data_IF_077962367936
#
_entry.id   IF_077962367936
#
_cell.length_a   1.000
_cell.length_b   1.000
_cell.length_c   1.000
_cell.angle_alpha   90.00
_cell.angle_beta   90.00
_cell.angle_gamma   90.00
#
_symmetry.space_group_name_H-M   'P 1'
#
loop_
_entity.id
_entity.type
_entity.pdbx_description
1 polymer ?
#
# COMPACT_ATOMS: atom_id res chain seq x y z
N UNK A 1 37.74 -6.49 7.37
CA UNK A 1 37.00 -7.15 8.30
C UNK A 1 36.68 -6.06 9.60
N UNK A 2 37.71 -5.70 10.34
CA UNK A 2 37.58 -4.64 11.29
C UNK A 2 36.43 -3.76 11.41
N UNK A 3 36.76 -2.87 9.90
CA UNK A 3 35.82 -1.68 9.39
C UNK A 3 34.40 -2.32 8.86
N UNK A 4 34.69 -3.01 8.46
CA UNK A 4 32.89 -3.57 8.06
C UNK A 4 32.14 -3.89 9.37
N UNK A 5 32.70 -4.24 10.57
CA UNK A 5 32.02 -4.95 12.14
C UNK A 5 32.04 -3.20 12.60
N UNK A 6 32.73 -2.81 12.46
CA UNK A 6 32.36 -1.23 13.00
C UNK A 6 31.15 -0.21 12.15
N UNK A 7 31.53 -0.49 11.21
CA UNK A 7 29.96 0.26 10.30
C UNK A 7 28.78 -1.06 10.66
N UNK A 8 28.43 -2.19 10.57
CA UNK A 8 27.60 -2.93 11.06
C UNK A 8 26.92 -2.46 12.52
N UNK A 9 28.47 -2.27 13.65
CA UNK A 9 27.89 -1.67 14.92
C UNK A 9 26.99 -0.33 14.93
N UNK A 10 27.31 0.20 14.13
CA UNK A 10 27.02 1.84 14.23
C UNK A 10 25.68 1.71 13.37
N UNK A 11 25.15 0.90 12.30
CA UNK A 11 24.17 0.82 12.04
C UNK A 11 23.21 -0.19 12.95
N UNK A 12 23.63 -0.71 13.71
CA UNK A 12 22.49 -1.61 14.05
C UNK A 12 22.39 -1.10 15.94
N UNK A 13 23.03 -0.54 15.85
CA UNK A 13 23.51 -0.17 17.23
C UNK A 13 22.92 1.32 18.14
N UNK A 14 24.15 2.21 17.30
CA UNK A 14 23.98 3.30 17.02
C UNK A 14 22.90 4.56 15.90
N UNK A 15 22.57 3.62 15.08
CA UNK A 15 21.23 4.22 14.18
C UNK A 15 19.92 3.72 14.30
N UNK A 16 20.02 2.32 15.40
CA UNK A 16 19.10 1.23 15.42
C UNK A 16 17.46 2.23 15.32
N UNK A 17 17.42 2.90 16.32
CA UNK A 17 16.15 3.52 16.55
C UNK A 17 15.28 3.96 15.20
N UNK A 18 16.83 5.00 14.71
CA UNK A 18 16.17 5.41 13.21
C UNK A 18 15.66 4.69 12.18
N UNK A 19 16.05 3.54 11.86
CA UNK A 19 15.53 2.69 10.99
C UNK A 19 15.36 1.64 11.29
N UNK A 20 14.55 1.41 12.55
CA UNK A 20 13.55 0.43 13.25
C UNK A 20 12.12 1.19 13.29
N UNK A 21 12.43 2.88 12.99
CA UNK A 21 11.08 3.72 12.91
C UNK A 21 10.75 3.17 11.79
N UNK A 22 11.80 3.28 10.81
CA UNK A 22 11.32 3.66 9.02
C UNK A 22 11.14 2.35 9.14
N UNK A 23 11.61 1.19 9.70
CA UNK A 23 10.90 -0.06 8.90
C UNK A 23 9.45 -0.62 9.54
N UNK A 24 9.27 0.12 10.61
CA UNK A 24 7.84 -0.21 11.21
C UNK A 24 6.89 1.06 10.59
N UNK A 25 7.31 1.82 9.83
CA UNK A 25 6.51 2.76 9.08
C UNK A 25 6.34 1.93 7.86
N UNK A 26 7.55 1.11 7.16
CA UNK A 26 7.40 0.48 5.69
C UNK A 26 6.56 -0.94 5.77
N UNK A 27 6.10 -1.42 7.18
CA UNK A 27 5.39 -2.81 7.31
C UNK A 27 4.02 -2.59 7.34
N UNK A 28 3.86 -1.36 7.63
CA UNK A 28 2.16 -1.35 7.94
C UNK A 28 1.90 -0.19 6.74
N UNK A 29 1.61 -0.65 5.26
CA UNK A 29 0.64 -0.14 4.36
C UNK A 29 -0.45 -0.45 4.69
N UNK A 30 -1.60 0.60 5.63
CA UNK A 30 -2.65 0.83 5.39
C UNK A 30 -3.49 1.30 4.31
N UNK A 31 -3.65 -0.07 3.68
CA UNK A 31 -4.19 0.60 2.25
C UNK A 31 -6.01 0.64 3.05
N UNK A 32 -6.51 1.75 2.87
CA UNK A 32 -8.06 1.82 3.07
C UNK A 32 -8.85 0.74 2.32
N UNK A 33 -9.11 -0.39 3.04
CA UNK A 33 -10.17 -1.39 1.97
C UNK A 33 -11.81 0.05 1.77
N UNK A 34 -12.20 0.22 0.27
CA UNK A 34 -12.97 1.21 0.16
C UNK A 34 -14.12 0.28 0.30
N UNK A 35 -15.53 0.60 1.41
CA UNK A 35 -16.85 -0.39 1.21
C UNK A 35 -17.85 -0.50 -0.05
N UNK A 36 -18.12 -1.30 -0.28
CA UNK A 36 -18.72 -1.16 -0.95
C UNK A 36 -19.93 -0.75 -1.30
N UNK A 37 -20.60 0.23 -2.31
CA UNK A 37 -21.48 1.07 -1.87
C UNK A 37 -22.78 0.17 -2.25
N UNK A 38 -23.66 0.54 -1.63
CA UNK A 38 -25.22 0.40 -1.27
C UNK A 38 -25.79 0.15 -2.76
N UNK A 39 -26.65 -0.84 -3.15
CA UNK A 39 -27.38 -1.20 -4.36
C UNK A 39 -28.86 -0.12 -3.67
N UNK A 40 -28.96 0.62 -4.84
CA UNK A 40 -30.59 1.28 -4.53
C UNK A 40 -31.14 0.95 -5.14
N UNK A 41 -32.33 0.83 -4.56
CA UNK A 41 -33.88 -0.17 -5.06
C UNK A 41 -35.02 1.40 -5.07
N UNK A 42 -35.87 1.33 -5.90
CA UNK A 42 -37.31 1.36 -5.99
C UNK A 42 -37.84 0.94 -5.42
N UNK A 43 -38.88 1.54 -4.95
CA UNK A 43 -40.27 1.30 -3.79
C UNK A 43 -41.10 0.00 -4.26
N UNK A 44 -40.21 -0.94 -5.26
CA UNK A 44 -41.26 -2.02 -5.90
C UNK A 44 -39.97 -3.28 -5.82
N UNK A 45 -38.93 -2.61 -5.41
CA UNK A 45 -37.47 -3.34 -5.00
C UNK A 45 -36.90 -3.55 -6.46
N UNK A 46 -36.54 -2.62 -7.51
CA UNK A 46 -35.89 -2.71 -8.45
C UNK A 46 -35.08 -1.85 -8.56
N UNK A 47 -33.45 -2.99 -9.12
CA UNK A 47 -32.28 -2.00 -8.53
C UNK A 47 -32.46 -0.68 -9.38
N UNK A 48 -32.00 0.29 -8.86
CA UNK A 48 -31.85 1.58 -9.98
C UNK A 48 -30.53 2.13 -9.92
N UNK A 49 -29.16 1.42 -9.09
CA UNK A 49 -27.79 1.71 -9.04
C UNK A 49 -27.51 0.44 -8.45
N UNK A 50 -26.56 -0.04 -9.30
CA UNK A 50 -25.09 -0.87 -8.93
C UNK A 50 -24.15 -0.47 -9.10
N UNK A 51 -22.64 -1.18 -8.40
CA UNK A 51 -21.54 -0.54 -8.36
C UNK A 51 -20.96 -2.13 -9.44
N UNK A 52 -20.64 -1.79 -10.72
CA UNK A 52 -20.71 -2.33 -11.89
C UNK A 52 -19.02 -2.40 -11.97
N UNK A 53 -17.90 -3.25 -12.07
CA UNK A 53 -16.21 -2.83 -12.24
C UNK A 53 -16.58 -2.31 -13.07
N UNK A 54 -15.45 -1.40 -13.34
CA UNK A 54 -14.96 -0.59 -15.07
C UNK A 54 -13.33 -1.16 -14.62
N UNK A 55 -13.11 -1.55 -15.86
CA UNK A 55 -12.03 -1.84 -16.29
C UNK A 55 -11.08 -1.01 -17.20
N UNK A 56 -10.09 -0.55 -16.95
CA UNK A 56 -9.18 0.46 -17.61
C UNK A 56 -7.96 -0.08 -17.49
N UNK A 57 -7.03 0.29 -18.54
CA UNK A 57 -5.95 -0.11 -19.29
C UNK A 57 -5.23 0.96 -19.66
N UNK A 58 -4.47 0.74 -18.23
CA UNK A 58 -2.82 1.78 -18.02
C UNK A 58 -1.54 1.24 -18.51
N UNK A 59 -1.12 1.70 -19.25
CA UNK A 59 0.63 1.60 -19.97
C UNK A 59 1.19 2.84 -19.14
N UNK A 60 2.72 2.34 -18.85
CA UNK A 60 3.57 3.40 -18.31
C UNK A 60 4.54 3.16 -19.04
N UNK A 61 4.88 4.08 -20.53
CA UNK A 61 5.98 4.02 -21.83
C UNK A 61 7.15 3.34 -21.40
N UNK A 62 7.66 3.82 -20.60
CA UNK A 62 8.81 3.50 -19.77
C UNK A 62 9.53 1.97 -19.17
N UNK A 63 7.89 1.16 -19.29
CA UNK A 63 8.36 -0.11 -18.94
C UNK A 63 8.44 -0.82 -19.88
N UNK A 64 7.78 -0.85 -21.37
CA UNK A 64 7.61 -1.67 -22.34
C UNK A 64 9.25 -1.63 -23.41
N UNK A 65 9.23 -2.30 -23.12
CA UNK A 65 10.68 -2.66 -24.73
C UNK A 65 11.05 -2.13 -25.52
#
# INVERSE_FOLDING_TARGET
>A
MLAVVARLFYLQIVSHQHYATLAEGNRLRTEPVMPPRGLIYDRNGVLLAENRPSYELDITPEQVP
#
